data_IF_229154317763
#
_entry.id   IF_229154317763
#
_cell.length_a   1.000
_cell.length_b   1.000
_cell.length_c   1.000
_cell.angle_alpha   90.00
_cell.angle_beta   90.00
_cell.angle_gamma   90.00
#
_symmetry.space_group_name_H-M   'P 1'
#
loop_
_entity.id
_entity.type
_entity.pdbx_description
1 polymer ?
#
# COMPACT_ATOMS: atom_id res chain seq x y z
N UNK A 1 16.12 -8.28 1.94
CA UNK A 1 15.27 -8.52 3.21
C UNK A 1 13.80 -9.38 3.20
N UNK A 2 13.44 -10.33 3.56
CA UNK A 2 11.90 -10.75 3.92
C UNK A 2 11.26 -10.26 5.12
N UNK A 3 9.95 -9.03 4.49
CA UNK A 3 9.18 -9.08 5.37
C UNK A 3 8.15 -9.65 5.37
N UNK A 4 7.73 -10.81 4.91
CA UNK A 4 6.90 -11.65 6.00
C UNK A 4 6.42 -11.99 6.42
N UNK A 5 5.19 -11.60 6.68
CA UNK A 5 4.97 -12.08 8.16
C UNK A 5 4.35 -10.61 9.55
N UNK A 6 5.62 -9.55 8.44
CA UNK A 6 5.17 -8.48 8.81
C UNK A 6 4.31 -7.42 8.35
N UNK A 7 4.30 -7.54 6.43
CA UNK A 7 3.12 -7.08 5.75
C UNK A 7 2.11 -7.64 5.84
N UNK A 8 1.04 -6.98 5.45
CA UNK A 8 -0.22 -7.64 5.03
C UNK A 8 0.25 -8.86 3.63
N UNK A 9 -0.69 -10.06 3.46
CA UNK A 9 -0.45 -10.73 2.08
C UNK A 9 -0.32 -10.16 0.76
N UNK A 10 -1.22 -9.28 0.52
CA UNK A 10 -2.03 -8.75 -0.46
C UNK A 10 -1.33 -7.25 -0.42
N UNK A 11 -1.09 -6.70 -1.92
CA UNK A 11 -1.48 -4.94 -1.97
C UNK A 11 -2.23 -5.01 -3.37
N UNK A 12 -3.08 -4.16 -2.98
CA UNK A 12 -3.98 -3.96 -3.55
C UNK A 12 -3.74 -2.37 -4.60
N UNK A 13 -3.96 -2.56 -5.87
CA UNK A 13 -3.76 -1.01 -6.65
C UNK A 13 -5.68 -0.98 -7.17
N UNK A 14 -5.99 0.21 -6.53
CA UNK A 14 -7.20 0.51 -7.40
C UNK A 14 -7.31 1.98 -8.39
N UNK A 15 -8.04 1.28 -9.12
CA UNK A 15 -7.98 2.34 -10.24
C UNK A 15 -9.59 2.99 -10.10
N UNK A 16 -10.14 4.00 -11.24
CA UNK A 16 -11.63 4.13 -11.06
C UNK A 16 -12.77 2.62 -11.16
N UNK A 17 -12.13 2.18 -11.96
CA UNK A 17 -13.11 0.75 -12.82
C UNK A 17 -12.25 -0.65 -12.45
N UNK A 18 -11.14 -0.60 -12.15
CA UNK A 18 -9.99 -1.79 -12.33
C UNK A 18 -9.64 -2.13 -10.83
N UNK A 19 -8.92 -3.30 -10.46
CA UNK A 19 -8.46 -3.34 -9.05
C UNK A 19 -7.29 -4.39 -9.55
N UNK A 20 -6.68 -4.59 -8.83
CA UNK A 20 -5.41 -5.44 -9.07
C UNK A 20 -4.71 -5.82 -7.86
N UNK A 21 -4.79 -6.85 -7.25
CA UNK A 21 -4.10 -7.43 -6.05
C UNK A 21 -2.42 -8.01 -6.49
N UNK A 22 -1.59 -8.06 -5.81
CA UNK A 22 0.02 -8.71 -5.57
C UNK A 22 0.68 -9.24 -4.27
N UNK A 23 0.89 -10.53 -4.36
CA UNK A 23 1.71 -10.58 -3.23
C UNK A 23 3.46 -10.49 -3.17
N UNK A 24 3.30 -9.42 -4.32
CA UNK A 24 4.71 -9.27 -4.52
C UNK A 24 5.90 -10.12 -5.46
N UNK A 25 5.23 -11.62 -6.10
CA UNK A 25 5.42 -12.52 -6.97
C UNK A 25 4.56 -12.49 -7.88
N UNK A 26 2.91 -12.67 -7.34
CA UNK A 26 2.10 -12.57 -9.07
C UNK A 26 1.11 -11.70 -8.51
N UNK A 27 0.71 -10.76 -9.44
CA UNK A 27 -0.33 -10.24 -9.75
C UNK A 27 -1.45 -10.90 -10.68
N UNK A 28 -2.69 -10.25 -10.41
CA UNK A 28 -4.05 -11.04 -10.93
C UNK A 28 -4.85 -9.48 -10.59
N UNK A 29 -6.18 -9.17 -11.59
CA UNK A 29 -6.96 -8.58 -11.72
C UNK A 29 -7.69 -8.50 -10.41
N UNK A 30 -8.71 -8.00 -10.41
CA UNK A 30 -9.93 -8.19 -9.34
C UNK A 30 -11.00 -7.51 -9.39
N UNK A 31 -12.37 -8.06 -9.93
CA UNK A 31 -13.58 -7.18 -10.35
C UNK A 31 -13.69 -6.52 -8.90
N UNK A 32 -14.51 -5.51 -9.18
CA UNK A 32 -15.29 -4.30 -8.27
C UNK A 32 -15.94 -5.26 -6.70
N UNK A 33 -16.62 -6.31 -7.37
CA UNK A 33 -17.55 -6.75 -6.60
C UNK A 33 -16.82 -7.19 -5.63
N UNK A 34 -15.75 -8.28 -5.98
CA UNK A 34 -15.06 -9.36 -5.54
C UNK A 34 -14.11 -8.02 -4.29
N UNK A 35 -14.00 -7.73 -5.07
CA UNK A 35 -12.47 -6.08 -4.16
C UNK A 35 -13.51 -5.80 -2.67
N UNK A 36 -15.11 -5.66 -3.39
CA UNK A 36 -16.22 -4.97 -2.31
C UNK A 36 -15.87 -6.00 -0.95
N UNK A 37 -16.12 -7.33 -1.61
CA UNK A 37 -16.09 -8.73 -0.49
C UNK A 37 -15.46 -8.87 0.58
N UNK A 38 -13.78 -8.42 -0.34
CA UNK A 38 -12.45 -8.72 0.00
C UNK A 38 -12.19 -7.73 1.46
N UNK A 39 -12.79 -6.77 0.68
CA UNK A 39 -12.45 -5.32 1.77
C UNK A 39 -13.22 -5.22 3.09
N UNK A 40 -12.15 -5.26 3.88
CA UNK A 40 -12.54 -5.30 5.62
C UNK A 40 -12.51 -6.75 5.84
N UNK A 41 -12.34 -7.88 5.18
CA UNK A 41 -12.57 -9.56 5.43
C UNK A 41 -10.63 -9.48 6.08
N UNK A 42 -9.84 -9.05 5.20
CA UNK A 42 -8.49 -9.43 5.28
C UNK A 42 -7.38 -8.15 5.07
N UNK A 43 -6.35 -7.83 6.29
CA UNK A 43 -5.64 -6.53 6.10
C UNK A 43 -5.19 -6.47 4.55
N UNK A 44 -4.63 -5.40 3.82
CA UNK A 44 -4.22 -5.34 2.34
C UNK A 44 -3.17 -3.95 2.98
N UNK A 45 -2.30 -4.11 2.04
CA UNK A 45 -1.37 -3.38 1.60
C UNK A 45 -1.79 -2.23 0.76
N UNK A 46 -2.52 -0.73 0.64
CA UNK A 46 -3.10 -0.04 0.21
C UNK A 46 -2.37 1.12 0.07
N UNK A 47 -2.49 2.45 -0.68
CA UNK A 47 -2.36 3.88 -0.89
C UNK A 47 -3.59 4.21 -0.82
N UNK A 48 -3.74 5.21 0.33
CA UNK A 48 -4.78 6.22 0.67
C UNK A 48 -6.00 5.15 1.24
N UNK A 49 -5.99 4.30 1.65
CA UNK A 49 -7.80 3.74 2.81
C UNK A 49 -8.41 4.34 2.92
N UNK A 50 -8.56 5.71 3.21
CA UNK A 50 -9.89 6.34 3.18
C UNK A 50 -10.43 6.74 1.61
N UNK A 51 -9.35 7.19 0.85
CA UNK A 51 -10.23 7.00 -0.28
C UNK A 51 -10.96 6.06 -1.24
N UNK A 52 -10.08 4.84 -1.17
CA UNK A 52 -10.65 3.57 -1.43
C UNK A 52 -12.02 3.15 -0.97
N UNK A 53 -12.11 3.24 0.44
CA UNK A 53 -12.96 2.75 1.33
C UNK A 53 -14.64 4.15 0.16
N UNK A 54 -14.18 5.29 0.12
CA UNK A 54 -15.23 6.50 -0.03
C UNK A 54 -15.44 6.08 -1.71
N UNK A 55 -14.65 5.09 -2.21
CA UNK A 55 -15.02 4.81 -3.83
C UNK A 55 -15.70 3.56 -3.93
N UNK A 56 -15.23 2.77 -2.72
CA UNK A 56 -16.25 1.39 -2.46
C UNK A 56 -17.10 1.02 -2.27
N UNK A 57 -17.41 2.09 -1.36
CA UNK A 57 -18.84 2.55 -0.22
C UNK A 57 -19.51 3.57 -0.75
N UNK A 58 -19.44 4.66 -1.26
CA UNK A 58 -19.87 5.97 -1.50
C UNK A 58 -20.63 7.01 -0.27
N UNK A 59 -19.09 6.77 0.54
CA UNK A 59 -19.25 7.03 1.79
C UNK A 59 -20.12 6.45 2.91
N UNK A 60 -20.42 5.47 2.90
CA UNK A 60 -22.02 4.71 3.68
C UNK A 60 -20.84 3.94 4.74
N UNK A 61 -20.80 3.64 5.55
CA UNK A 61 -19.83 2.80 6.93
C UNK A 61 -20.35 2.00 5.92
N UNK A 62 -18.83 1.11 6.57
CA UNK A 62 -18.46 -0.59 6.23
C UNK A 62 -17.85 -1.06 7.35
N UNK A 63 -18.15 -2.52 7.39
CA UNK A 63 -16.86 -2.73 8.95
C UNK A 63 -15.74 -3.38 8.43
N UNK A 64 -14.87 -2.52 8.31
CA UNK A 64 -13.28 -3.14 8.13
C UNK A 64 -12.48 -3.52 9.41
N UNK A 65 -11.35 -4.26 8.67
CA UNK A 65 -10.24 -4.53 9.58
C UNK A 65 -9.14 -3.16 8.94
N UNK A 66 -8.06 -3.07 10.04
CA UNK A 66 -7.30 -2.14 9.50
C UNK A 66 -6.76 -2.40 8.36
N UNK A 67 -6.40 -1.61 7.27
CA UNK A 67 -5.18 -1.43 6.34
C UNK A 67 -4.00 -0.94 6.57
N UNK A 68 -3.21 -1.85 5.77
CA UNK A 68 -1.67 -0.63 5.91
C UNK A 68 -1.58 -0.11 4.90
N UNK A 69 -1.24 1.09 4.64
CA UNK A 69 -1.53 2.42 4.14
C UNK A 69 0.25 2.51 4.16
N UNK A 70 0.42 2.27 2.83
CA UNK A 70 1.85 2.49 2.14
C UNK A 70 2.40 4.05 2.59
N UNK A 71 1.29 5.08 2.20
CA UNK A 71 1.61 6.50 2.72
C UNK A 71 2.25 6.49 4.18
N UNK A 72 1.34 6.32 5.06
CA UNK A 72 1.90 6.55 6.43
C UNK A 72 3.24 5.97 6.63
N UNK A 73 3.51 4.97 6.19
CA UNK A 73 4.71 3.96 6.33
C UNK A 73 6.00 4.75 5.17
N UNK A 74 5.34 5.86 4.38
CA UNK A 74 6.32 6.23 3.79
C UNK A 74 6.58 7.83 4.67
N UNK A 75 6.05 8.43 4.88
CA UNK A 75 5.27 9.82 5.71
C UNK A 75 6.43 9.41 6.88
N UNK A 76 6.60 8.06 7.55
CA UNK A 76 6.88 8.09 8.72
C UNK A 76 8.65 7.91 8.51
N UNK A 77 8.95 6.69 7.63
CA UNK A 77 10.33 6.64 7.00
C UNK A 77 11.13 7.80 6.49
N UNK A 78 10.38 8.85 5.89
CA UNK A 78 10.57 9.91 4.84
C UNK A 78 10.00 11.15 4.87
N UNK A 79 10.27 11.54 6.26
CA UNK A 79 9.73 12.69 7.00
C UNK A 79 9.31 14.01 6.08
N UNK A 80 9.00 14.68 6.04
CA UNK A 80 8.80 15.98 5.27
C UNK A 80 9.12 16.28 3.87
N UNK A 81 8.79 15.02 2.92
CA UNK A 81 8.98 14.54 1.64
C UNK A 81 7.65 14.66 0.52
N UNK A 82 7.41 15.31 -0.27
CA UNK A 82 6.18 15.09 -0.97
C UNK A 82 5.91 14.27 -1.55
N UNK A 83 4.90 13.71 -1.39
CA UNK A 83 4.59 12.35 -2.26
C UNK A 83 2.85 12.36 -2.33
N UNK A 84 2.65 11.92 -3.90
CA UNK A 84 1.16 12.48 -4.48
C UNK A 84 0.61 11.19 -3.55
N UNK A 85 -0.81 11.34 -3.02
CA UNK A 85 -1.53 10.33 -2.38
C UNK A 85 -1.92 9.58 -3.28
N UNK A 86 -0.88 8.55 -4.12
CA UNK A 86 -1.33 7.65 -5.18
C UNK A 86 -0.05 6.63 -4.90
N UNK A 87 -0.81 5.01 -5.62
CA UNK A 87 0.40 4.26 -6.12
C UNK A 87 1.29 4.55 -6.76
N UNK A 88 0.81 5.38 -8.26
CA UNK A 88 1.52 6.69 -9.38
C UNK A 88 2.54 7.33 -8.58
N UNK A 89 2.58 8.48 -7.30
CA UNK A 89 2.78 8.80 -6.38
C UNK A 89 4.44 8.22 -5.62
N UNK A 90 3.84 7.41 -5.03
CA UNK A 90 4.51 6.33 -4.57
C UNK A 90 5.87 5.75 -5.43
N UNK A 91 5.71 5.48 -7.03
CA UNK A 91 6.34 5.02 -7.90
C UNK A 91 7.10 5.38 -8.28
N UNK A 92 6.93 6.83 -8.67
CA UNK A 92 7.30 8.14 -8.93
C UNK A 92 8.31 8.65 -7.98
N UNK A 93 8.46 8.28 -7.00
CA UNK A 93 9.23 8.98 -5.65
C UNK A 93 10.12 8.09 -5.26
N UNK A 94 9.68 6.77 -5.38
CA UNK A 94 10.62 5.69 -4.86
C UNK A 94 11.28 5.10 -6.37
N UNK A 95 11.30 6.06 -7.30
CA UNK A 95 12.19 5.09 -8.13
C UNK A 95 11.43 4.77 -9.44
N UNK A 96 10.41 3.94 -9.23
CA UNK A 96 9.76 3.06 -10.11
C UNK A 96 9.48 3.76 -11.41
N UNK A 97 8.83 3.20 -12.45
CA UNK A 97 8.08 3.24 -13.83
C UNK A 97 6.86 3.79 -12.83
N UNK A 98 6.16 4.73 -13.83
CA UNK A 98 4.63 4.99 -13.56
C UNK A 98 3.48 2.98 -14.47
N UNK A 99 3.16 2.69 -13.14
CA UNK A 99 2.14 1.50 -13.40
C UNK A 99 1.59 1.62 -14.74
N UNK A 100 1.53 0.81 -15.79
CA UNK A 100 0.66 0.42 -16.65
C UNK A 100 -0.64 0.00 -16.69
N UNK A 101 -0.99 -0.73 -15.40
CA UNK A 101 -2.34 -0.73 -14.63
C UNK A 101 -2.51 -1.21 -13.46
N UNK A 102 -3.90 -1.60 -12.81
CA UNK A 102 -3.63 -2.44 -11.36
C UNK A 102 -3.21 -3.34 -11.20
N UNK A 103 -2.69 -4.06 -11.82
CA UNK A 103 -2.21 -5.53 -11.44
C UNK A 103 -0.04 -5.37 -11.11
N UNK A 104 0.21 -4.24 -12.00
CA UNK A 104 1.21 -3.62 -11.93
C UNK A 104 1.51 -2.66 -10.77
N UNK A 105 0.46 -2.10 -10.50
CA UNK A 105 0.62 -0.89 -9.70
C UNK A 105 0.16 -1.53 -8.24
N UNK A 106 -0.01 -2.64 -8.09
CA UNK A 106 -0.64 -3.76 -6.66
C UNK A 106 1.17 -4.03 -6.68
N UNK A 107 1.34 -4.77 -7.55
CA UNK A 107 3.00 -5.15 -7.50
C UNK A 107 4.03 -3.82 -7.16
N UNK A 108 4.00 -2.60 -7.16
CA UNK A 108 4.94 -1.34 -7.29
C UNK A 108 4.28 -1.27 -5.72
N UNK A 109 3.17 -1.27 -5.66
CA UNK A 109 2.74 -0.84 -4.25
C UNK A 109 3.80 -1.91 -3.45
N UNK A 110 3.86 -2.81 -3.50
CA UNK A 110 4.05 -4.11 -2.62
C UNK A 110 5.52 -3.85 -2.22
N UNK A 111 6.41 -3.78 -4.01
CA UNK A 111 7.75 -3.61 -3.99
C UNK A 111 8.24 -1.77 -3.23
N UNK A 112 7.21 -0.97 -3.08
CA UNK A 112 7.74 0.13 -2.19
C UNK A 112 7.75 -0.11 -1.08
N UNK A 113 6.51 -0.77 -0.32
CA UNK A 113 6.38 -1.46 1.32
C UNK A 113 7.70 -2.25 1.85
N UNK A 114 8.33 -2.98 0.87
CA UNK A 114 9.31 -3.51 1.14
C UNK A 114 10.45 -2.93 1.38
N UNK A 115 10.78 -1.81 0.59
CA UNK A 115 12.31 -0.98 0.28
C UNK A 115 12.00 0.41 1.77
N UNK A 116 10.41 0.17 1.68
CA UNK A 116 10.90 1.24 2.58
C UNK A 116 10.71 0.83 4.19
N UNK A 117 10.50 -0.27 4.02
CA UNK A 117 10.87 -1.24 5.31
C UNK A 117 12.29 -1.89 5.68
N UNK A 118 12.83 -2.30 4.29
CA UNK A 118 14.61 -1.91 4.20
C UNK A 118 15.39 -0.99 4.76
N UNK A 119 14.71 0.13 4.32
CA UNK A 119 15.22 1.77 4.25
C UNK A 119 15.53 1.72 6.12
N UNK A 120 14.06 1.63 6.40
CA UNK A 120 13.56 1.38 8.20
C UNK A 120 14.83 0.39 8.64
N UNK A 121 14.34 -0.85 8.82
CA UNK A 121 15.84 -1.70 9.27
C UNK A 121 17.30 -1.06 9.17
N UNK A 122 18.01 -0.68 8.18
CA UNK A 122 19.05 0.08 7.63
C UNK A 122 19.54 1.32 8.92
N UNK A 123 18.24 1.81 9.08
CA UNK A 123 18.46 3.03 9.87
C UNK A 123 18.94 2.95 11.15
N UNK A 124 19.98 4.28 11.46
CA UNK A 124 20.81 3.99 13.01
C UNK A 124 19.90 3.30 14.21
N UNK A 125 20.60 3.23 15.31
CA UNK A 125 19.84 2.88 16.47
C UNK A 125 19.28 3.65 17.35
N UNK A 126 19.73 5.11 17.03
CA UNK A 126 19.24 6.66 17.06
C UNK A 126 17.73 6.88 16.33
N UNK A 127 17.43 6.65 15.46
CA UNK A 127 16.94 6.50 14.79
C UNK A 127 15.26 5.51 15.48
N UNK A 128 15.99 4.34 15.33
CA UNK A 128 15.07 3.44 15.73
C UNK A 128 14.18 3.58 17.29
N UNK A 129 15.32 4.40 18.18
CA UNK A 129 15.06 4.69 19.95
C UNK A 129 14.43 6.05 19.91
N UNK A 130 14.39 6.91 18.54
CA UNK A 130 13.10 8.22 18.81
C UNK A 130 12.10 7.71 18.53
N UNK A 131 11.57 6.50 17.58
CA UNK A 131 10.44 6.17 17.33
C UNK A 131 9.80 4.98 18.15
N UNK A 132 10.10 4.60 19.25
CA UNK A 132 9.97 4.19 20.50
C UNK A 132 9.21 4.60 21.57
N UNK A 133 9.36 6.26 21.79
CA UNK A 133 8.92 7.04 22.72
C UNK A 133 7.51 7.34 21.89
#
# INVERSE_FOLDING_TARGET
MSFRGVLPEQALAFLPSKAGLSNGHQTRRIEIVHLRELWGREALLVANAPFIRQRLFAGRGHREVQHFDVLELFAFVRPAQFCAPSVAGLAQIMGYGEPDGPEEGAWVLFRVAEDLLAELAGASVAFRLMARA
#
